data_IF_199381599594
#
_entry.id   IF_199381599594
#
_cell.length_a   1.000
_cell.length_b   1.000
_cell.length_c   1.000
_cell.angle_alpha   90.00
_cell.angle_beta   90.00
_cell.angle_gamma   90.00
#
_symmetry.space_group_name_H-M   'P 1'
#
loop_
_entity.id
_entity.type
_entity.pdbx_description
1 polymer ?
#
# COMPACT_ATOMS: atom_id res chain seq x y z
N UNK A 1 36.58 18.83 19.32
CA UNK A 1 35.22 18.55 18.96
C UNK A 1 34.87 18.20 18.00
N UNK A 2 34.86 16.81 17.30
CA UNK A 2 34.97 16.43 15.77
C UNK A 2 33.50 16.52 15.69
N UNK A 3 32.80 17.01 14.66
CA UNK A 3 31.70 17.58 14.06
C UNK A 3 31.43 15.96 13.26
N UNK A 4 30.72 14.90 13.39
CA UNK A 4 30.28 14.44 12.58
C UNK A 4 29.33 14.65 11.22
N UNK A 5 30.23 14.65 10.23
CA UNK A 5 29.00 14.63 9.19
C UNK A 5 28.13 13.57 8.61
N UNK A 6 26.90 13.25 9.04
CA UNK A 6 25.81 12.29 8.76
C UNK A 6 25.33 12.62 7.32
N UNK A 7 26.62 11.24 5.98
CA UNK A 7 26.02 11.30 5.29
C UNK A 7 24.58 10.83 4.61
N UNK A 8 23.80 11.43 4.31
CA UNK A 8 22.50 11.28 3.44
C UNK A 8 22.73 10.37 2.72
N UNK A 9 23.15 9.14 2.53
CA UNK A 9 22.86 8.16 1.76
C UNK A 9 21.61 8.37 1.32
N UNK A 10 21.43 8.71 0.03
CA UNK A 10 20.16 8.20 -1.08
C UNK A 10 19.60 6.72 -0.63
N UNK A 11 18.60 6.73 -0.17
CA UNK A 11 18.37 5.29 -0.17
C UNK A 11 17.49 5.30 -1.55
N UNK A 12 17.56 4.01 -2.28
CA UNK A 12 17.33 3.72 -3.48
C UNK A 12 16.42 3.28 -3.29
N UNK A 13 15.22 4.25 -4.32
CA UNK A 13 13.71 4.06 -4.22
C UNK A 13 13.91 2.85 -4.46
N UNK A 14 12.65 1.88 -4.01
CA UNK A 14 12.95 0.31 -3.75
C UNK A 14 11.78 0.20 -5.12
N UNK A 15 12.74 -0.99 -6.23
CA UNK A 15 12.11 -1.16 -7.76
C UNK A 15 10.54 -1.34 -7.45
N UNK A 16 9.64 -0.09 -8.04
CA UNK A 16 8.31 -0.43 -8.46
C UNK A 16 8.37 -1.84 -9.41
N UNK A 17 8.61 -2.86 -8.66
CA UNK A 17 8.31 -4.31 -9.65
C UNK A 17 7.18 -3.86 -10.54
N UNK A 18 7.31 -4.21 -11.90
CA UNK A 18 6.21 -3.86 -12.69
C UNK A 18 5.05 -5.02 -12.57
N UNK A 19 3.63 -4.57 -12.03
CA UNK A 19 2.57 -5.94 -11.85
C UNK A 19 2.83 -6.38 -12.83
N UNK A 20 2.72 -6.00 -13.57
CA UNK A 20 3.29 -7.32 -14.96
C UNK A 20 4.19 -8.42 -14.86
N UNK A 21 5.32 -8.02 -14.15
CA UNK A 21 6.22 -8.54 -14.04
C UNK A 21 5.72 -9.85 -12.60
N UNK A 22 5.10 -8.98 -11.28
CA UNK A 22 4.97 -9.58 -10.55
C UNK A 22 3.84 -10.75 -10.18
N UNK A 23 2.86 -10.17 -11.59
CA UNK A 23 1.60 -11.29 -11.86
C UNK A 23 2.46 -12.54 -12.77
N UNK A 24 3.94 -12.27 -13.81
CA UNK A 24 3.92 -13.36 -14.22
C UNK A 24 5.03 -14.16 -13.21
N UNK A 25 5.53 -13.57 -12.48
CA UNK A 25 6.37 -14.28 -11.23
C UNK A 25 5.13 -15.24 -10.53
N UNK A 26 4.08 -14.67 -10.23
CA UNK A 26 2.96 -15.44 -9.66
C UNK A 26 2.46 -16.68 -10.55
N UNK A 27 2.09 -16.59 -11.51
CA UNK A 27 1.96 -17.53 -12.58
C UNK A 27 3.05 -18.38 -12.61
N UNK A 28 4.56 -18.13 -12.81
CA UNK A 28 5.50 -19.06 -12.73
C UNK A 28 5.33 -19.92 -11.31
N UNK A 29 5.68 -19.33 -9.90
CA UNK A 29 5.25 -20.15 -8.96
C UNK A 29 4.34 -21.25 -8.91
N UNK A 30 2.71 -20.75 -9.57
CA UNK A 30 2.08 -21.81 -9.66
C UNK A 30 2.07 -23.08 -10.44
N UNK A 31 3.03 -22.58 -11.47
CA UNK A 31 2.82 -23.71 -12.32
C UNK A 31 3.75 -24.41 -12.09
N UNK A 32 4.63 -23.97 -11.25
CA UNK A 32 6.45 -24.63 -10.54
C UNK A 32 5.49 -25.86 -9.37
N UNK A 33 4.63 -25.16 -8.83
CA UNK A 33 3.49 -25.67 -7.79
C UNK A 33 3.24 -27.12 -8.34
N UNK A 34 2.43 -27.05 -9.57
CA UNK A 34 1.43 -27.82 -10.07
C UNK A 34 2.57 -28.76 -10.90
N UNK A 35 3.67 -28.79 -11.46
CA UNK A 35 4.74 -29.74 -12.06
C UNK A 35 5.01 -30.59 -10.54
N UNK A 36 5.65 -29.75 -9.21
CA UNK A 36 6.08 -30.58 -8.29
C UNK A 36 5.15 -31.07 -7.79
N UNK A 37 3.56 -31.03 -7.47
CA UNK A 37 2.58 -31.76 -7.28
C UNK A 37 2.18 -33.06 -8.33
N UNK A 38 2.02 -32.57 -9.48
CA UNK A 38 2.19 -33.83 -10.22
C UNK A 38 3.50 -35.02 -10.08
N UNK A 39 4.66 -34.69 -9.57
CA UNK A 39 5.82 -35.23 -9.85
C UNK A 39 5.69 -35.82 -8.18
N UNK A 40 4.95 -35.23 -7.42
CA UNK A 40 4.69 -35.69 -6.11
C UNK A 40 3.77 -36.96 -5.88
N UNK A 41 2.71 -36.95 -6.83
CA UNK A 41 2.34 -37.64 -6.89
C UNK A 41 2.28 -39.53 -7.69
N UNK A 42 3.04 -38.77 -8.71
CA UNK A 42 3.95 -39.84 -9.57
C UNK A 42 4.54 -40.80 -8.94
N UNK A 43 5.67 -40.12 -7.63
CA UNK A 43 7.06 -40.24 -6.52
C UNK A 43 5.93 -41.43 -5.87
N UNK A 44 4.79 -40.71 -5.36
CA UNK A 44 4.09 -41.54 -4.46
C UNK A 44 3.38 -42.77 -4.64
N UNK A 45 2.56 -42.95 -6.10
CA UNK A 45 2.11 -44.34 -6.26
C UNK A 45 3.66 -44.75 -7.01
N UNK A 46 4.62 -44.91 -7.67
CA UNK A 46 5.83 -45.97 -7.63
C UNK A 46 6.19 -45.89 -6.16
N UNK A 47 6.79 -45.06 -5.17
CA UNK A 47 6.91 -45.52 -3.51
C UNK A 47 6.28 -46.81 -3.23
N UNK A 48 4.64 -46.76 -3.51
CA UNK A 48 3.26 -47.89 -3.09
C UNK A 48 3.85 -49.19 -3.82
N UNK A 49 4.25 -49.25 -4.99
CA UNK A 49 4.36 -50.04 -5.68
C UNK A 49 5.84 -50.80 -5.83
N UNK A 50 6.78 -50.02 -5.12
CA UNK A 50 7.92 -50.34 -4.56
C UNK A 50 8.09 -51.03 -3.02
N UNK A 51 7.15 -51.25 -2.33
CA UNK A 51 6.58 -51.17 -1.46
C UNK A 51 6.40 -52.68 -1.80
N UNK A 52 5.14 -52.65 -2.32
CA UNK A 52 4.17 -53.76 -2.61
C UNK A 52 5.06 -55.06 -3.35
N UNK A 53 6.14 -54.77 -4.29
CA UNK A 53 7.39 -55.55 -4.70
C UNK A 53 8.35 -56.24 -3.78
N UNK A 54 8.34 -55.74 -2.33
CA UNK A 54 9.05 -55.47 -1.71
C UNK A 54 11.01 -54.95 -1.49
N UNK A 55 10.54 -54.11 -2.62
CA UNK A 55 12.22 -53.27 -2.90
C UNK A 55 12.17 -52.45 -1.94
N UNK A 56 12.63 -52.59 -0.82
CA UNK A 56 12.81 -51.53 0.52
C UNK A 56 13.82 -50.30 -0.26
N UNK A 57 14.71 -50.58 -1.03
CA UNK A 57 15.63 -49.83 -1.59
C UNK A 57 15.07 -48.38 -2.54
N UNK A 58 14.05 -49.11 -3.40
CA UNK A 58 13.51 -48.12 -4.29
C UNK A 58 12.54 -47.16 -3.30
N UNK A 59 12.02 -48.17 -2.71
CA UNK A 59 11.03 -47.46 -2.05
C UNK A 59 11.48 -46.00 -1.00
N UNK A 60 12.83 -46.33 -0.66
CA UNK A 60 12.86 -45.53 0.43
C UNK A 60 13.46 -43.95 -0.16
N UNK A 61 14.66 -44.53 -1.62
CA UNK A 61 14.72 -43.69 -2.47
C UNK A 61 13.49 -42.75 -2.87
N UNK A 62 12.48 -43.05 -3.51
CA UNK A 62 11.21 -42.06 -3.88
C UNK A 62 10.91 -41.81 -2.63
N UNK A 63 10.95 -41.95 -1.72
CA UNK A 63 9.90 -41.54 -0.17
C UNK A 63 11.05 -40.16 -0.05
N UNK A 64 12.04 -39.97 -0.32
CA UNK A 64 12.90 -39.22 0.03
C UNK A 64 13.27 -37.45 -1.15
N UNK A 65 12.59 -38.31 -2.27
CA UNK A 65 12.58 -37.95 -3.58
C UNK A 65 11.55 -37.35 -3.46
N UNK A 66 9.90 -37.93 -2.54
CA UNK A 66 9.02 -37.06 -2.50
C UNK A 66 8.95 -35.75 -1.32
N UNK A 67 9.56 -36.30 -0.51
CA UNK A 67 9.80 -34.93 0.67
C UNK A 67 10.26 -34.03 0.05
N UNK A 68 11.51 -34.02 -0.89
CA UNK A 68 11.70 -32.88 -1.33
C UNK A 68 11.11 -32.28 -2.34
N UNK A 69 10.59 -32.62 -3.03
CA UNK A 69 8.96 -32.84 -3.73
C UNK A 69 7.93 -31.37 -3.00
N UNK A 70 7.60 -32.02 -2.02
CA UNK A 70 6.64 -31.75 -0.95
C UNK A 70 7.30 -30.20 -0.25
N UNK A 71 8.85 -30.34 0.03
CA UNK A 71 9.20 -29.12 0.58
C UNK A 71 9.51 -27.60 -0.67
N UNK A 72 9.96 -28.07 -2.02
CA UNK A 72 9.72 -27.10 -2.79
C UNK A 72 8.08 -26.84 -3.31
N UNK A 73 6.95 -27.28 -2.79
CA UNK A 73 5.83 -26.92 -2.73
C UNK A 73 5.44 -26.33 -1.89
N UNK A 74 5.77 -26.62 -0.79
CA UNK A 74 5.57 -25.76 0.64
C UNK A 74 6.08 -24.41 0.69
N UNK A 75 7.07 -24.38 -0.12
CA UNK A 75 8.18 -23.53 -0.21
C UNK A 75 7.35 -22.31 -1.16
N UNK A 76 7.17 -22.55 -2.65
CA UNK A 76 6.48 -21.98 -3.43
C UNK A 76 5.05 -21.47 -2.48
N UNK A 77 3.84 -22.29 -2.12
CA UNK A 77 3.17 -21.69 -1.37
C UNK A 77 3.02 -20.49 0.08
N UNK A 78 3.77 -20.57 0.63
CA UNK A 78 4.39 -20.11 1.39
C UNK A 78 4.95 -18.26 1.12
N UNK A 79 5.82 -18.56 -0.04
CA UNK A 79 6.49 -17.60 -0.55
C UNK A 79 4.84 -17.05 -1.48
N UNK A 80 4.08 -17.53 -2.19
CA UNK A 80 3.29 -17.08 -2.87
C UNK A 80 1.94 -16.00 -1.79
N UNK A 81 1.49 -16.82 -0.58
CA UNK A 81 1.14 -16.15 0.47
C UNK A 81 1.72 -15.16 1.08
N UNK A 82 2.79 -15.17 1.11
CA UNK A 82 3.98 -13.98 1.70
C UNK A 82 3.46 -12.79 0.93
N UNK A 83 3.74 -13.14 -0.66
CA UNK A 83 3.37 -11.93 -1.26
C UNK A 83 1.88 -10.94 -1.56
N UNK A 84 0.78 -11.86 -1.67
CA UNK A 84 -0.11 -11.38 -1.04
C UNK A 84 -0.11 -10.68 -0.12
N UNK A 85 0.00 -11.24 1.12
CA UNK A 85 0.25 -10.15 2.32
C UNK A 85 0.85 -8.70 2.07
N UNK A 86 2.04 -9.36 1.65
CA UNK A 86 2.61 -8.23 1.27
C UNK A 86 1.92 -7.05 0.46
N UNK A 87 1.09 -7.42 -0.60
CA UNK A 87 0.61 -6.08 -1.62
C UNK A 87 -0.62 -6.00 -0.60
N UNK A 88 -1.00 -6.76 0.39
CA UNK A 88 -2.34 -5.75 0.81
C UNK A 88 -1.92 -5.06 2.38
N UNK A 89 -0.80 -5.53 2.82
CA UNK A 89 -0.11 -4.32 3.60
C UNK A 89 0.26 -2.72 3.04
N UNK A 90 0.69 -2.87 2.14
CA UNK A 90 0.85 -2.29 1.18
C UNK A 90 -0.29 -1.37 0.46
N UNK A 91 -1.32 -1.57 0.35
CA UNK A 91 -2.25 -0.68 0.06
C UNK A 91 -2.78 -0.67 1.02
N UNK A 92 -2.83 -0.96 2.62
CA UNK A 92 -3.70 -1.10 3.48
C UNK A 92 -3.42 0.40 3.78
N UNK A 93 -1.68 0.79 4.11
CA UNK A 93 -0.69 1.83 4.69
C UNK A 93 -1.29 3.29 3.57
N UNK A 94 -1.21 2.90 1.96
CA UNK A 94 -1.49 3.79 1.10
C UNK A 94 -3.03 4.16 1.61
N UNK A 95 -3.93 3.14 1.57
CA UNK A 95 -4.96 3.91 2.41
C UNK A 95 -5.23 4.82 3.08
N UNK A 96 -4.38 4.33 4.23
CA UNK A 96 -4.59 5.03 5.28
C UNK A 96 -3.70 5.76 5.32
N UNK A 97 -2.91 6.34 4.51
CA UNK A 97 -2.17 7.88 3.99
C UNK A 97 -2.42 8.89 3.70
N UNK A 98 -3.67 8.46 2.65
CA UNK A 98 -4.75 8.84 1.85
C UNK A 98 -5.79 9.40 2.61
N UNK A 99 -5.90 8.56 3.41
CA UNK A 99 -7.17 9.22 4.63
C UNK A 99 -6.61 9.83 5.60
N UNK A 100 -5.37 10.43 6.19
CA UNK A 100 -4.46 10.87 7.36
C UNK A 100 -4.70 11.94 6.06
N UNK A 101 -3.82 12.06 4.95
CA UNK A 101 -3.82 13.28 4.42
C UNK A 101 -5.29 14.20 3.91
N UNK A 102 -6.50 13.50 3.56
CA UNK A 102 -7.36 13.96 3.60
C UNK A 102 -8.15 15.04 4.67
N UNK A 103 -7.89 13.97 5.98
CA UNK A 103 -8.17 14.42 7.38
C UNK A 103 -7.51 15.61 7.60
N UNK A 104 -6.11 15.84 7.07
CA UNK A 104 -5.37 17.01 7.48
C UNK A 104 -5.81 18.17 6.61
N UNK A 105 -6.23 18.09 5.18
CA UNK A 105 -6.95 18.53 4.45
C UNK A 105 -8.25 19.10 4.78
N UNK A 106 -9.06 18.01 5.46
CA UNK A 106 -10.07 18.67 6.12
C UNK A 106 -10.05 19.90 7.25
N UNK A 107 -9.17 19.46 7.97
CA UNK A 107 -8.88 20.46 9.61
C UNK A 107 -8.22 21.71 8.92
N UNK A 108 -7.39 21.40 7.53
CA UNK A 108 -6.71 22.66 7.55
C UNK A 108 -8.27 23.69 6.74
N UNK A 109 -8.89 23.16 6.07
CA UNK A 109 -9.91 23.72 5.47
C UNK A 109 -10.64 24.79 7.19
N UNK A 110 -11.20 23.73 7.98
CA UNK A 110 -12.04 24.54 9.12
C UNK A 110 -10.81 25.58 8.93
N UNK A 111 -9.74 25.55 9.65
CA UNK A 111 -9.06 26.07 10.49
C UNK A 111 -8.92 28.22 9.43
N UNK A 112 -9.05 27.76 8.29
CA UNK A 112 -9.51 28.92 6.93
C UNK A 112 -10.74 29.38 7.06
N UNK A 113 -11.41 28.18 7.08
CA UNK A 113 -12.59 29.18 7.41
C UNK A 113 -13.03 29.97 8.51
N UNK A 114 -12.48 29.03 9.76
CA UNK A 114 -12.79 30.14 11.41
C UNK A 114 -11.80 31.47 10.98
N UNK A 115 -10.48 31.49 10.68
CA UNK A 115 -9.80 32.74 10.10
C UNK A 115 -10.87 33.89 9.24
N UNK A 116 -11.19 33.53 8.46
CA UNK A 116 -12.52 34.08 7.55
C UNK A 116 -14.03 34.76 8.52
N UNK A 117 -14.49 33.67 8.93
CA UNK A 117 -15.39 34.25 9.73
C UNK A 117 -15.10 34.82 10.73
N UNK A 118 -13.94 34.70 11.38
CA UNK A 118 -13.56 35.56 12.53
C UNK A 118 -13.19 37.17 11.88
N UNK A 119 -12.88 37.83 10.97
CA UNK A 119 -12.19 38.43 10.37
C UNK A 119 -13.56 39.40 9.45
N UNK A 120 -14.76 38.84 9.11
CA UNK A 120 -16.32 39.19 8.48
C UNK A 120 -16.73 39.84 9.55
N UNK A 121 -16.70 38.70 11.06
CA UNK A 121 -17.37 39.08 12.31
C UNK A 121 -16.67 40.59 12.96
N UNK A 122 -15.83 40.63 12.52
CA UNK A 122 -14.95 41.74 12.87
C UNK A 122 -15.38 43.30 12.71
N UNK A 123 -15.29 42.66 11.28
CA UNK A 123 -15.85 43.79 10.71
C UNK A 123 -17.01 44.91 10.55
N UNK A 124 -17.47 45.48 11.09
CA UNK A 124 -18.46 46.91 11.46
C UNK A 124 -19.66 47.46 10.04
N UNK A 125 -18.96 47.15 9.29
CA UNK A 125 -19.28 47.25 7.63
C UNK A 125 -20.35 46.13 6.92
N UNK A 126 -19.93 44.78 7.97
CA UNK A 126 -20.75 43.62 7.39
C UNK A 126 -22.21 43.70 8.34
N UNK A 127 -23.23 43.41 7.15
CA UNK A 127 -24.91 42.97 8.28
C UNK A 127 -25.00 41.43 8.22
N UNK A 128 -25.88 40.74 9.27
CA UNK A 128 -25.98 39.77 9.66
C UNK A 128 -26.30 38.82 8.70
N UNK A 129 -26.98 39.53 7.55
CA UNK A 129 -27.69 38.50 5.81
C UNK A 129 -26.48 38.75 5.34
N UNK A 130 -25.33 39.79 5.08
CA UNK A 130 -24.33 39.68 4.10
C UNK A 130 -22.84 38.88 4.98
N UNK A 131 -23.03 38.51 6.50
CA UNK A 131 -21.73 37.84 6.52
C UNK A 131 -21.73 36.50 6.28
N UNK A 132 -23.28 35.99 6.52
CA UNK A 132 -24.24 34.44 6.46
C UNK A 132 -23.89 33.94 5.11
N UNK A 133 -23.92 35.22 3.77
CA UNK A 133 -23.70 34.70 2.58
C UNK A 133 -22.34 34.82 1.98
N UNK A 134 -21.50 35.66 2.96
CA UNK A 134 -19.68 35.55 2.87
C UNK A 134 -19.36 34.36 3.12
N UNK A 135 -19.77 34.10 4.28
CA UNK A 135 -19.32 32.74 5.05
C UNK A 135 -19.75 31.52 4.15
N UNK A 136 -21.46 31.55 3.12
CA UNK A 136 -21.25 30.10 2.75
C UNK A 136 -20.53 30.65 0.98
N UNK A 137 -20.20 31.49 0.22
CA UNK A 137 -19.64 31.36 -0.51
C UNK A 137 -18.00 31.29 -0.35
N UNK A 138 -17.27 31.41 0.97
CA UNK A 138 -16.27 30.71 1.47
C UNK A 138 -16.38 29.52 1.63
N UNK A 139 -17.00 28.62 1.47
CA UNK A 139 -17.18 27.53 1.86
C UNK A 139 -17.34 26.73 0.16
N UNK A 140 -18.21 27.23 -0.36
CA UNK A 140 -18.11 26.71 -1.76
C UNK A 140 -16.81 26.87 -2.47
N UNK A 141 -16.44 27.87 -2.41
CA UNK A 141 -14.86 27.89 -2.79
C UNK A 141 -14.01 27.18 -2.70
N UNK A 142 -13.56 26.74 -0.92
CA UNK A 142 -13.37 26.30 -0.79
C UNK A 142 -13.46 24.82 -0.93
N UNK A 143 -14.08 24.28 -1.03
CA UNK A 143 -14.48 23.17 -1.83
C UNK A 143 -14.37 22.92 -3.27
N UNK A 144 -14.80 23.61 -4.34
CA UNK A 144 -14.86 23.56 -5.45
C UNK A 144 -13.81 24.20 -6.13
N UNK A 145 -12.77 25.60 -5.69
CA UNK A 145 -11.56 25.81 -6.08
C UNK A 145 -10.51 24.89 -6.34
N UNK A 146 -9.96 24.42 -7.14
CA UNK A 146 -8.76 23.54 -7.29
C UNK A 146 -7.46 23.77 -7.06
N UNK A 147 -7.14 25.28 -7.68
CA UNK A 147 -5.98 26.06 -6.62
C UNK A 147 -5.68 26.41 -5.20
N UNK A 148 -7.06 26.28 -4.66
CA UNK A 148 -7.50 26.31 -3.25
C UNK A 148 -6.76 25.24 -2.88
N UNK A 149 -7.27 24.07 -2.96
CA UNK A 149 -7.69 22.90 -2.61
C UNK A 149 -6.21 21.92 -3.33
N UNK A 150 -5.49 22.52 -3.75
CA UNK A 150 -3.80 22.73 -3.95
C UNK A 150 -2.99 23.29 -2.97
N UNK A 151 -3.51 24.41 -2.87
CA UNK A 151 -2.66 25.49 -1.81
C UNK A 151 -2.66 24.87 -0.32
N UNK A 152 -3.92 23.90 -0.01
CA UNK A 152 -4.09 24.01 1.64
C UNK A 152 -2.87 22.88 1.95
N UNK A 153 -2.33 21.64 0.99
CA UNK A 153 -0.96 21.35 1.27
C UNK A 153 -0.06 21.52 1.60
N UNK A 154 0.33 23.27 0.97
CA UNK A 154 1.84 23.28 1.00
C UNK A 154 1.84 24.96 1.46
N UNK A 155 0.92 25.66 1.63
CA UNK A 155 0.48 27.13 2.23
C UNK A 155 0.03 26.84 3.61
N UNK A 156 0.88 28.31 4.06
CA UNK A 156 0.71 28.77 5.65
C UNK A 156 -0.93 29.13 5.32
N UNK A 157 -1.69 29.41 5.82
CA UNK A 157 -2.75 29.80 6.22
C UNK A 157 -3.52 30.99 5.78
N UNK A 158 -2.58 31.96 6.19
CA UNK A 158 -2.56 33.19 5.81
C UNK A 158 -2.51 33.83 4.73
N UNK A 159 -1.35 33.10 3.83
CA UNK A 159 -1.12 32.92 2.47
C UNK A 159 -2.39 32.81 1.67
N UNK A 160 -3.52 31.68 2.50
CA UNK A 160 -4.49 31.17 1.53
C UNK A 160 -5.71 32.21 1.78
N UNK A 161 -5.65 32.61 2.95
CA UNK A 161 -6.48 33.77 3.66
C UNK A 161 -6.46 34.50 2.76
N UNK A 162 -5.82 35.29 2.44
CA UNK A 162 -5.19 36.72 1.89
C UNK A 162 -5.55 36.01 -0.09
N UNK A 163 -5.57 35.13 -0.62
CA UNK A 163 -6.04 34.64 -1.67
C UNK A 163 -7.85 34.78 -1.82
N UNK A 164 -8.52 34.71 -0.44
CA UNK A 164 -9.77 34.25 -0.41
C UNK A 164 -10.18 35.94 -0.82
#
# INVERSE_FOLDING_TARGET
MHKAHSVTTPQPAAPVLDQAEAERAGRMLDRLAEMAMERAEAMHAASLAAIKAGDTAAAKDLELSLDRAGRCVRRALALKLRLVRERQEMADKAAAQARDRAEEKAERRRQVARAVDRSIAADRGTDGPEAERLSAGLWERLIEDEEIDAALAGQPIEAIVIRL
#
